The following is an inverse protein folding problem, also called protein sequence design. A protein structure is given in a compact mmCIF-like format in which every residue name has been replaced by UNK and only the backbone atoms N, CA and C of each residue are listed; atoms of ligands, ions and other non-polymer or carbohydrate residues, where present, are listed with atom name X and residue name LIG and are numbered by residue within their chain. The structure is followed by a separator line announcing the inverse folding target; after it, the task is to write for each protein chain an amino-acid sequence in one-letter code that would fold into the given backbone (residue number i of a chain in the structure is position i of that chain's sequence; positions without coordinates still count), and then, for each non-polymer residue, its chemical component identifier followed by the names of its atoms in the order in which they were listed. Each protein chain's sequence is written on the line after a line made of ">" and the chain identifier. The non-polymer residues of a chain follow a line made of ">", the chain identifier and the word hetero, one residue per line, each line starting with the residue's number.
data_IF_785798261729
#
_entry.id   IF_785798261729
#
_cell.length_a   1.000
_cell.length_b   1.000
_cell.length_c   1.000
_cell.angle_alpha   90.00
_cell.angle_beta   90.00
_cell.angle_gamma   90.00
#
_symmetry.space_group_name_H-M   'P 1'
#
loop_
_entity.id
_entity.type
_entity.pdbx_description
1 polymer ?
#
# COMPACT_ATOMS: atom_id res chain seq x y z
N UNK A 1 10.03 -62.33 -0.10
CA UNK A 1 10.51 -61.00 0.68
C UNK A 1 10.14 -59.82 -0.02
N UNK A 2 9.27 -58.85 0.93
CA UNK A 2 8.61 -57.87 0.14
C UNK A 2 10.20 -56.98 0.23
N UNK A 3 10.00 -56.39 -0.94
CA UNK A 3 10.53 -55.11 -1.03
C UNK A 3 9.93 -53.63 -0.77
N UNK A 4 11.05 -53.42 0.37
CA UNK A 4 11.23 -52.34 0.84
C UNK A 4 11.17 -50.87 0.25
N UNK A 5 10.21 -49.94 0.07
CA UNK A 5 10.40 -48.66 -0.60
C UNK A 5 10.39 -47.75 -0.16
N UNK A 6 11.57 -47.47 0.66
CA UNK A 6 12.01 -46.02 1.04
C UNK A 6 11.67 -44.67 0.59
N UNK A 7 10.46 -44.14 0.67
CA UNK A 7 10.06 -42.73 0.11
C UNK A 7 10.74 -42.08 1.30
N UNK A 8 11.41 -41.05 0.35
CA UNK A 8 12.26 -39.74 1.05
C UNK A 8 11.58 -39.06 1.32
N UNK A 9 10.30 -38.62 2.15
CA UNK A 9 9.90 -37.10 2.23
C UNK A 9 10.85 -35.91 2.63
N UNK A 10 10.70 -35.22 1.75
CA UNK A 10 11.88 -34.18 1.93
C UNK A 10 10.84 -32.90 2.78
N UNK A 11 11.41 -32.67 3.93
CA UNK A 11 10.57 -31.64 4.42
C UNK A 11 11.85 -30.81 4.76
N UNK A 12 11.11 -30.08 3.33
CA UNK A 12 10.98 -28.31 3.63
C UNK A 12 10.77 -27.57 4.55
N UNK A 13 11.54 -27.31 5.74
CA UNK A 13 11.17 -26.27 6.35
C UNK A 13 11.01 -25.26 5.72
N UNK A 14 9.25 -25.28 5.78
CA UNK A 14 7.77 -23.89 5.67
C UNK A 14 8.27 -22.88 6.57
N UNK A 15 9.31 -23.22 7.12
CA UNK A 15 9.59 -21.51 8.45
C UNK A 15 9.68 -20.52 7.68
N UNK A 16 8.59 -19.58 7.61
CA UNK A 16 9.31 -18.05 7.34
C UNK A 16 9.57 -17.65 6.14
N UNK A 17 8.62 -18.00 5.19
CA UNK A 17 8.93 -17.10 3.91
C UNK A 17 7.69 -16.19 3.93
N UNK A 18 7.35 -15.78 4.98
CA UNK A 18 6.09 -14.29 5.42
C UNK A 18 6.87 -13.16 5.31
N UNK A 19 7.98 -13.30 5.92
CA UNK A 19 8.73 -12.01 6.82
C UNK A 19 9.82 -11.28 5.52
N UNK A 20 10.04 -11.91 4.22
CA UNK A 20 10.71 -11.28 3.17
C UNK A 20 10.16 -11.25 2.44
N UNK A 21 9.47 -10.56 1.78
CA UNK A 21 8.14 -10.17 0.83
C UNK A 21 8.03 -8.25 1.01
N UNK A 22 8.98 -7.58 1.84
CA UNK A 22 8.69 -6.50 2.02
C UNK A 22 9.64 -5.46 0.69
N UNK A 23 10.05 -6.66 -0.34
CA UNK A 23 10.22 -5.50 -1.74
C UNK A 23 9.71 -5.04 -1.90
N UNK A 24 9.75 -3.78 -2.53
CA UNK A 24 8.40 -2.74 -3.20
C UNK A 24 8.59 -3.51 -4.42
N UNK A 25 7.66 -3.87 -5.22
CA UNK A 25 7.20 -4.18 -6.32
C UNK A 25 7.99 -3.15 -7.50
N UNK A 26 8.60 -3.93 -8.77
CA UNK A 26 9.05 -3.37 -9.42
C UNK A 26 7.91 -2.55 -10.76
N UNK A 27 7.79 -1.23 -11.13
CA UNK A 27 6.88 -0.67 -11.99
C UNK A 27 7.13 -1.44 -13.28
N UNK A 28 6.81 -1.81 -14.41
CA UNK A 28 7.00 -2.08 -15.58
C UNK A 28 6.33 -1.25 -16.49
N UNK A 29 6.59 -0.85 -17.38
CA UNK A 29 5.73 -0.14 -18.57
C UNK A 29 6.34 -0.56 -19.66
N UNK A 30 5.27 -0.50 -20.85
CA UNK A 30 5.50 -0.49 -22.05
C UNK A 30 5.03 0.62 -23.26
N UNK A 31 5.92 0.81 -24.13
CA UNK A 31 5.79 1.66 -25.31
C UNK A 31 4.15 1.29 -26.05
N UNK A 32 3.15 2.11 -26.44
CA UNK A 32 2.04 2.04 -27.22
C UNK A 32 2.31 0.74 -27.64
N UNK A 33 3.38 0.25 -28.20
CA UNK A 33 3.62 -1.06 -29.17
C UNK A 33 3.46 -1.95 -28.56
N UNK A 34 3.41 -2.19 -27.25
CA UNK A 34 3.93 -3.82 -26.22
C UNK A 34 5.14 -3.58 -26.18
N UNK A 35 6.19 -2.93 -26.51
CA UNK A 35 7.67 -3.30 -26.10
C UNK A 35 7.64 -3.06 -24.68
N UNK A 36 8.91 -3.23 -24.20
CA UNK A 36 8.74 -2.90 -22.71
C UNK A 36 9.76 -2.02 -22.73
N UNK A 37 9.59 -0.44 -22.16
CA UNK A 37 10.25 0.85 -22.41
C UNK A 37 11.36 1.13 -21.30
N UNK A 38 10.77 0.86 -19.88
CA UNK A 38 11.03 1.65 -19.01
C UNK A 38 10.41 0.50 -17.72
N UNK A 39 11.58 0.38 -16.55
CA UNK A 39 11.11 0.00 -15.49
C UNK A 39 11.73 0.70 -14.39
N UNK A 40 10.98 0.88 -13.74
CA UNK A 40 10.76 2.11 -12.17
C UNK A 40 10.70 1.36 -11.30
N UNK A 41 10.94 1.69 -9.74
CA UNK A 41 11.00 1.68 -8.52
C UNK A 41 9.72 1.90 -7.62
N UNK A 42 9.00 3.03 -8.71
CA UNK A 42 7.42 3.82 -8.56
C UNK A 42 6.57 4.03 -9.41
N UNK A 43 5.81 4.53 -8.91
CA UNK A 43 4.08 4.63 -9.74
C UNK A 43 4.61 5.72 -10.90
N UNK A 44 4.92 6.06 -12.12
CA UNK A 44 5.10 7.20 -13.16
C UNK A 44 4.03 8.22 -12.50
N UNK A 45 3.29 8.43 -12.05
CA UNK A 45 2.41 9.48 -11.66
C UNK A 45 2.94 10.34 -10.28
N UNK A 46 3.85 9.68 -9.45
CA UNK A 46 4.37 9.90 -8.37
C UNK A 46 5.47 10.77 -8.97
N UNK A 47 6.04 10.61 -10.09
CA UNK A 47 7.56 11.57 -10.20
C UNK A 47 6.83 13.20 -10.28
N UNK A 48 7.63 13.98 -10.54
CA UNK A 48 7.38 15.33 -10.82
C UNK A 48 7.15 15.74 -12.16
N UNK A 49 5.55 16.42 -12.12
CA UNK A 49 5.29 16.91 -13.46
C UNK A 49 6.17 17.98 -13.98
N UNK A 50 6.16 17.97 -15.26
CA UNK A 50 7.16 19.36 -16.07
C UNK A 50 5.94 20.36 -16.15
N UNK A 51 5.82 21.53 -15.86
CA UNK A 51 4.54 22.34 -16.44
C UNK A 51 5.07 22.90 -17.94
N UNK A 52 5.67 22.72 -18.26
CA UNK A 52 5.82 23.35 -19.73
C UNK A 52 4.89 22.06 -21.11
N UNK A 53 5.83 21.21 -20.94
CA UNK A 53 5.65 19.91 -21.74
C UNK A 53 4.64 18.67 -21.20
N UNK A 54 4.14 18.65 -19.49
CA UNK A 54 3.61 17.72 -19.00
C UNK A 54 4.29 16.52 -19.18
N UNK A 55 5.67 16.57 -19.58
CA UNK A 55 6.29 15.33 -19.30
C UNK A 55 7.05 15.03 -17.52
N UNK A 56 6.94 13.66 -17.57
CA UNK A 56 7.38 13.29 -16.05
C UNK A 56 8.64 13.21 -15.95
N UNK A 57 9.82 13.50 -14.82
CA UNK A 57 10.98 13.53 -14.89
C UNK A 57 11.20 12.87 -13.94
N UNK A 58 12.09 11.87 -14.38
CA UNK A 58 13.30 10.42 -13.76
C UNK A 58 14.27 11.56 -13.14
N UNK A 59 14.63 11.09 -12.00
CA UNK A 59 16.09 11.41 -11.58
C UNK A 59 16.44 10.20 -11.21
N UNK A 60 17.91 9.45 -12.18
CA UNK A 60 18.18 8.66 -11.95
C UNK A 60 19.32 8.63 -10.41
N UNK A 61 19.58 9.34 -10.27
CA UNK A 61 20.19 9.56 -8.81
C UNK A 61 18.84 8.93 -7.52
N UNK A 62 17.49 8.97 -7.75
CA UNK A 62 16.58 9.05 -6.45
C UNK A 62 16.14 7.81 -6.53
N UNK A 63 15.39 7.56 -8.40
CA UNK A 63 15.02 6.17 -8.82
C UNK A 63 15.53 5.42 -9.58
N UNK A 64 16.09 4.31 -9.03
CA UNK A 64 16.59 3.47 -10.15
C UNK A 64 16.29 2.77 -11.47
N UNK A 65 16.57 3.33 -12.18
CA UNK A 65 15.45 3.61 -13.67
C UNK A 65 15.72 2.46 -14.84
N UNK A 66 15.89 1.54 -15.31
CA UNK A 66 16.04 0.76 -16.66
C UNK A 66 15.07 1.28 -17.72
N UNK A 67 15.83 1.78 -18.64
CA UNK A 67 15.49 2.12 -19.93
C UNK A 67 15.97 1.37 -20.99
N UNK A 68 14.54 1.14 -21.93
CA UNK A 68 14.76 0.16 -22.92
C UNK A 68 14.87 0.79 -24.30
N UNK A 69 15.40 1.77 -24.66
CA UNK A 69 15.14 2.30 -26.17
C UNK A 69 16.73 3.01 -26.91
N UNK A 70 16.23 3.30 -28.06
CA UNK A 70 17.31 3.72 -28.90
C UNK A 70 17.86 5.18 -29.13
N UNK A 71 18.94 5.54 -29.31
CA UNK A 71 18.76 7.11 -29.21
C UNK A 71 18.32 7.60 -30.75
N UNK A 72 17.60 9.11 -30.55
CA UNK A 72 17.21 9.30 -32.15
C UNK A 72 18.18 10.67 -32.07
N UNK A 73 17.51 11.42 -33.13
CA UNK A 73 18.21 12.71 -33.44
C UNK A 73 18.10 13.84 -32.63
N UNK A 74 19.04 14.19 -32.19
CA UNK A 74 19.10 15.64 -30.95
C UNK A 74 17.85 16.98 -32.07
N UNK A 75 16.71 17.22 -30.94
CA UNK A 75 15.99 18.27 -31.81
C UNK A 75 15.84 19.96 -31.02
N UNK A 76 16.40 20.86 -31.53
CA UNK A 76 16.15 22.07 -31.02
C UNK A 76 14.57 22.82 -30.95
N UNK A 77 14.20 22.57 -29.78
CA UNK A 77 12.81 23.57 -29.19
C UNK A 77 13.09 24.52 -28.82
N UNK A 78 12.74 25.42 -29.93
CA UNK A 78 12.32 26.87 -29.31
C UNK A 78 11.68 27.50 -28.44
N UNK A 79 11.60 28.44 -27.44
CA UNK A 79 10.85 28.37 -26.51
C UNK A 79 10.80 29.93 -26.70
N UNK A 80 9.43 30.63 -26.78
CA UNK A 80 9.54 32.18 -25.94
C UNK A 80 10.12 32.50 -25.54
N UNK A 81 10.33 31.95 -23.97
CA UNK A 81 10.43 32.47 -22.49
C UNK A 81 11.95 32.64 -22.18
N UNK A 82 12.69 31.36 -22.65
CA UNK A 82 13.70 30.87 -22.17
C UNK A 82 14.59 30.26 -23.54
N UNK A 83 14.43 30.74 -24.29
CA UNK A 83 15.64 30.31 -25.77
C UNK A 83 15.61 29.63 -26.15
N UNK A 84 16.44 28.92 -26.97
CA UNK A 84 16.66 27.28 -27.74
C UNK A 84 17.11 26.31 -26.88
N UNK A 85 16.03 24.88 -26.38
CA UNK A 85 16.49 24.13 -25.23
C UNK A 85 16.64 22.77 -26.36
N UNK A 86 18.04 22.14 -26.44
CA UNK A 86 18.72 20.95 -26.86
C UNK A 86 18.16 19.64 -26.19
N UNK A 87 17.52 19.21 -27.04
CA UNK A 87 16.63 17.21 -26.89
C UNK A 87 17.45 16.83 -27.11
N UNK A 88 17.68 15.70 -26.71
CA UNK A 88 18.50 14.50 -26.59
C UNK A 88 17.58 13.40 -26.56
N UNK A 89 16.92 12.89 -27.35
CA UNK A 89 15.31 12.50 -28.05
C UNK A 89 16.05 10.74 -28.02
N UNK A 90 15.08 10.05 -27.37
CA UNK A 90 15.23 8.48 -27.14
C UNK A 90 13.73 7.51 -28.42
N UNK A 91 13.98 6.82 -28.82
CA UNK A 91 12.73 6.10 -29.41
C UNK A 91 12.73 4.82 -28.85
N UNK A 92 11.59 4.44 -29.22
CA UNK A 92 11.49 2.32 -28.86
C UNK A 92 11.90 1.96 -30.09
N UNK A 93 12.55 0.82 -29.72
CA UNK A 93 13.30 -0.14 -30.75
C UNK A 93 12.36 -0.34 -31.92
N UNK A 94 11.13 -0.88 -32.01
CA UNK A 94 9.89 -1.94 -32.61
C UNK A 94 9.48 -0.44 -33.40
N UNK A 95 8.71 0.17 -32.81
CA UNK A 95 8.24 1.23 -33.62
C UNK A 95 8.14 2.60 -34.10
N UNK A 96 9.70 2.57 -33.30
CA UNK A 96 10.07 4.07 -33.85
C UNK A 96 9.38 5.66 -32.66
N UNK A 97 8.12 5.39 -31.94
CA UNK A 97 7.85 6.12 -31.17
C UNK A 97 8.77 6.94 -29.91
N UNK A 98 8.48 8.49 -30.39
CA UNK A 98 9.34 9.06 -29.22
C UNK A 98 8.71 8.56 -27.58
N UNK A 99 9.77 8.64 -27.16
CA UNK A 99 9.27 7.85 -25.74
C UNK A 99 10.02 8.53 -24.63
N UNK A 100 11.15 9.05 -24.54
CA UNK A 100 12.04 10.12 -23.68
C UNK A 100 13.09 10.75 -24.48
N UNK A 101 13.53 11.91 -22.92
CA UNK A 101 14.68 12.91 -23.46
C UNK A 101 15.27 13.38 -22.91
N UNK A 102 16.84 13.81 -22.86
CA UNK A 102 17.63 14.69 -22.03
C UNK A 102 18.03 15.77 -22.38
N UNK A 103 18.46 16.68 -21.65
CA UNK A 103 18.69 18.34 -21.89
C UNK A 103 20.12 17.70 -22.07
N UNK A 104 20.63 18.67 -23.06
CA UNK A 104 22.24 18.92 -22.78
C UNK A 104 22.66 19.68 -21.35
N UNK A 105 23.74 18.84 -21.16
CA UNK A 105 23.95 18.96 -19.79
C UNK A 105 23.66 18.07 -18.53
N UNK A 106 22.54 17.72 -18.44
CA UNK A 106 21.90 17.41 -17.67
C UNK A 106 21.56 15.81 -18.09
N UNK A 107 22.90 14.90 -17.62
CA UNK A 107 22.72 13.07 -17.86
C UNK A 107 21.96 12.56 -16.66
N UNK A 108 21.98 12.87 -15.38
CA UNK A 108 20.95 12.16 -14.50
C UNK A 108 19.44 12.44 -14.48
N UNK A 109 18.57 13.16 -15.53
CA UNK A 109 17.72 13.83 -15.92
C UNK A 109 16.69 12.83 -16.85
N UNK A 110 15.65 12.45 -16.66
CA UNK A 110 15.26 11.60 -18.04
C UNK A 110 13.70 12.24 -18.28
N UNK A 111 13.38 12.64 -19.52
CA UNK A 111 12.31 12.79 -19.19
C UNK A 111 11.16 11.95 -19.88
N UNK A 112 10.15 11.74 -19.38
CA UNK A 112 8.98 10.74 -20.38
C UNK A 112 7.78 11.36 -20.74
N UNK A 113 7.90 11.53 -22.37
CA UNK A 113 6.93 12.34 -22.92
C UNK A 113 5.56 11.47 -22.62
N UNK A 114 4.75 12.48 -22.32
CA UNK A 114 2.86 12.62 -21.90
C UNK A 114 2.63 11.32 -22.72
N UNK A 115 1.83 10.25 -21.86
CA UNK A 115 1.19 9.39 -22.72
C UNK A 115 2.05 8.31 -23.76
N UNK A 116 3.06 8.52 -23.53
CA UNK A 116 4.28 7.48 -24.49
C UNK A 116 4.31 6.39 -24.27
N UNK A 117 4.26 5.83 -22.47
CA UNK A 117 4.20 4.85 -22.04
C UNK A 117 2.90 4.28 -21.66
N UNK A 118 2.59 2.77 -21.13
CA UNK A 118 1.84 2.86 -20.63
C UNK A 118 1.70 1.12 -19.45
N UNK A 119 1.59 1.10 -18.43
CA UNK A 119 1.81 0.12 -17.41
C UNK A 119 0.90 -1.50 -17.52
N UNK A 120 0.00 -1.40 -18.93
CA UNK A 120 -0.93 -2.67 -19.08
C UNK A 120 0.34 -3.34 -20.32
N UNK A 121 0.36 -4.75 -20.24
CA UNK A 121 0.74 -5.10 -21.29
C UNK A 121 0.30 -5.47 -22.77
N UNK A 122 -0.27 -4.46 -23.69
CA UNK A 122 -0.76 -5.23 -24.51
C UNK A 122 -1.84 -3.57 -24.78
N UNK A 123 -1.68 -3.02 -25.62
CA UNK A 123 -1.84 -1.31 -25.41
C UNK A 123 -3.90 -1.16 -25.62
N UNK A 124 -4.60 -1.65 -24.48
CA UNK A 124 -5.81 -0.89 -24.66
C UNK A 124 -6.00 0.47 -23.93
N UNK A 125 -5.80 1.51 -25.15
CA UNK A 125 -5.53 2.65 -24.62
C UNK A 125 -7.58 2.99 -25.23
N UNK A 126 -8.41 2.48 -24.10
CA UNK A 126 -9.25 3.09 -23.84
C UNK A 126 -9.51 4.01 -22.79
N UNK A 127 -10.15 5.16 -22.91
CA UNK A 127 -10.21 6.56 -22.15
C UNK A 127 -10.61 6.17 -21.27
N UNK A 128 -10.20 6.41 -20.18
CA UNK A 128 -11.32 7.08 -19.22
C UNK A 128 -12.19 5.86 -18.25
N UNK A 129 -11.28 5.12 -17.35
CA UNK A 129 -12.32 4.13 -16.57
C UNK A 129 -11.56 4.83 -15.05
N UNK A 130 -12.44 5.32 -14.54
CA UNK A 130 -12.03 5.16 -12.81
C UNK A 130 -13.26 3.60 -12.78
N UNK A 131 -12.46 2.52 -12.97
CA UNK A 131 -12.98 1.19 -12.22
C UNK A 131 -11.75 0.79 -11.29
N UNK A 132 -11.92 1.14 -9.91
CA UNK A 132 -11.19 -0.17 -9.13
C UNK A 132 -11.95 -1.32 -9.89
N UNK A 133 -11.42 -2.22 -10.34
CA UNK A 133 -11.77 -3.72 -10.42
C UNK A 133 -11.52 -4.60 -9.45
N UNK A 134 -12.61 -4.33 -8.69
CA UNK A 134 -12.79 -5.62 -7.68
C UNK A 134 -12.83 -6.86 -8.25
N UNK A 135 -12.25 -7.56 -7.95
CA UNK A 135 -11.78 -9.02 -8.17
C UNK A 135 -13.46 -9.60 -8.01
N UNK A 136 -13.73 -10.06 -9.20
CA UNK A 136 -15.25 -10.94 -9.34
C UNK A 136 -14.71 -12.30 -8.64
N UNK A 137 -14.86 -12.57 -7.28
CA UNK A 137 -14.71 -13.35 -6.12
C UNK A 137 -15.83 -14.76 -6.71
N UNK A 138 -14.57 -15.62 -7.09
CA UNK A 138 -15.73 -16.99 -7.77
C UNK A 138 -15.95 -17.76 -6.86
N UNK A 139 -17.09 -17.96 -6.44
CA UNK A 139 -16.95 -18.98 -5.39
C UNK A 139 -17.40 -20.34 -5.63
N UNK A 140 -16.74 -21.15 -5.40
CA UNK A 140 -17.15 -22.83 -5.58
C UNK A 140 -17.76 -23.14 -4.70
N UNK A 141 -18.65 -23.71 -4.56
CA UNK A 141 -19.52 -24.43 -3.59
C UNK A 141 -19.68 -25.92 -3.97
N UNK A 142 -19.26 -26.54 -3.10
CA UNK A 142 -19.29 -28.32 -3.25
C UNK A 142 -20.04 -29.00 -2.47
N UNK A 143 -21.05 -29.17 -2.91
CA UNK A 143 -22.37 -29.71 -2.70
C UNK A 143 -21.52 -31.22 -1.62
N UNK A 144 -21.42 -32.14 -0.61
CA UNK A 144 -21.48 -33.48 -0.36
C UNK A 144 -22.86 -33.73 -0.12
N UNK A 145 -22.90 -34.98 -0.42
CA UNK A 145 -24.35 -35.91 0.27
C UNK A 145 -23.39 -36.81 1.13
N UNK A 146 -23.73 -37.11 2.16
CA UNK A 146 -23.63 -38.49 2.96
C UNK A 146 -24.79 -38.59 3.82
N UNK A 147 -25.39 -39.58 3.49
CA UNK A 147 -26.82 -40.47 4.32
C UNK A 147 -27.89 -39.36 4.58
N UNK A 148 -27.92 -38.81 3.67
CA UNK A 148 -29.35 -37.88 3.66
C UNK A 148 -29.39 -36.26 4.06
N UNK A 149 -28.37 -36.21 4.39
CA UNK A 149 -27.96 -34.99 5.07
C UNK A 149 -27.29 -33.79 4.21
N UNK A 150 -27.67 -32.91 4.20
CA UNK A 150 -27.38 -31.90 3.08
C UNK A 150 -26.01 -30.79 4.10
N UNK A 151 -24.84 -31.06 3.60
CA UNK A 151 -24.18 -29.85 4.22
C UNK A 151 -23.60 -29.04 3.02
N UNK A 152 -23.53 -27.85 3.24
CA UNK A 152 -23.18 -26.71 1.91
C UNK A 152 -21.86 -26.15 2.93
N UNK A 153 -20.18 -26.66 2.00
CA UNK A 153 -19.26 -26.13 3.04
C UNK A 153 -18.69 -25.08 1.49
N UNK A 154 -18.74 -23.77 1.69
CA UNK A 154 -18.18 -22.82 1.22
C UNK A 154 -16.52 -22.28 1.51
N UNK A 155 -15.94 -22.71 0.72
CA UNK A 155 -14.30 -22.24 1.26
C UNK A 155 -14.07 -20.93 0.25
N UNK A 156 -13.61 -19.80 1.22
CA UNK A 156 -13.15 -18.67 0.50
C UNK A 156 -11.50 -18.22 0.67
N UNK A 157 -10.94 -18.18 0.11
CA UNK A 157 -9.44 -17.71 0.39
C UNK A 157 -9.81 -16.39 0.60
N UNK A 158 -10.05 -15.43 1.25
CA UNK A 158 -9.63 -13.85 1.60
C UNK A 158 -8.87 -13.85 2.33
N UNK A 159 -7.44 -13.19 2.17
CA UNK A 159 -6.59 -13.31 3.25
C UNK A 159 -6.32 -12.14 3.91
N UNK A 160 -6.84 -10.64 3.09
CA UNK A 160 -7.02 -9.68 3.80
C UNK A 160 -8.20 -9.00 4.49
N UNK A 161 -9.46 -9.59 4.58
CA UNK A 161 -10.61 -9.88 5.01
C UNK A 161 -10.38 -10.35 6.65
N UNK A 162 -9.81 -11.23 6.65
CA UNK A 162 -9.73 -12.48 7.42
C UNK A 162 -8.75 -12.30 8.94
N UNK A 163 -7.37 -11.69 8.38
CA UNK A 163 -6.90 -10.54 9.06
C UNK A 163 -7.93 -9.84 10.04
N UNK A 164 -8.46 -8.78 9.02
CA UNK A 164 -9.03 -7.84 10.00
C UNK A 164 -10.49 -8.33 10.79
N UNK A 165 -11.06 -9.46 10.73
CA UNK A 165 -12.07 -10.33 11.29
C UNK A 165 -11.39 -10.69 12.58
N UNK A 166 -10.55 -11.08 12.32
CA UNK A 166 -9.73 -11.97 13.11
C UNK A 166 -8.78 -10.97 14.56
N UNK A 167 -8.33 -9.84 14.28
CA UNK A 167 -8.04 -8.89 15.12
C UNK A 167 -9.62 -8.07 15.70
N UNK A 168 -10.41 -8.26 14.90
CA UNK A 168 -11.48 -7.74 15.40
C UNK A 168 -12.24 -8.55 16.59
N UNK A 169 -12.15 -10.12 16.29
CA UNK A 169 -12.59 -10.82 17.26
C UNK A 169 -11.67 -10.98 18.13
N UNK A 170 -10.52 -11.27 17.97
CA UNK A 170 -9.39 -10.98 18.91
C UNK A 170 -9.66 -9.90 19.90
N UNK A 171 -10.14 -8.61 19.72
CA UNK A 171 -10.18 -7.36 20.21
C UNK A 171 -11.52 -7.21 21.48
N UNK A 172 -12.60 -8.06 20.44
CA UNK A 172 -13.40 -8.13 21.34
C UNK A 172 -13.40 -9.41 22.30
N UNK A 173 -12.96 -10.24 22.01
CA UNK A 173 -12.41 -11.18 23.27
C UNK A 173 -11.23 -10.55 24.36
N UNK A 174 -10.49 -10.06 24.39
CA UNK A 174 -10.01 -8.97 24.87
C UNK A 174 -10.77 -8.13 26.06
N UNK A 175 -11.75 -7.59 24.88
CA UNK A 175 -12.48 -6.75 26.07
C UNK A 175 -13.54 -6.93 26.63
N UNK A 176 -14.07 -8.23 26.09
CA UNK A 176 -15.10 -9.23 26.90
C UNK A 176 -13.95 -9.70 28.23
N UNK A 177 -12.91 -9.92 28.71
CA UNK A 177 -11.97 -10.10 29.68
C UNK A 177 -11.81 -9.33 30.04
N UNK A 178 -11.38 -8.03 29.96
CA UNK A 178 -11.28 -7.62 30.64
C UNK A 178 -12.35 -6.91 31.51
N UNK A 179 -13.36 -6.71 31.23
CA UNK A 179 -15.09 -6.73 31.53
C UNK A 179 -15.03 -7.60 32.62
N UNK A 180 -14.71 -8.92 32.37
CA UNK A 180 -14.84 -10.11 33.46
C UNK A 180 -13.91 -9.90 35.14
N UNK A 181 -12.76 -9.42 34.55
CA UNK A 181 -11.35 -8.69 35.07
C UNK A 181 -12.10 -7.85 36.29
N UNK A 182 -12.68 -6.88 35.57
CA UNK A 182 -12.97 -5.43 36.56
C UNK A 182 -14.13 -6.23 37.38
N UNK A 183 -15.61 -6.74 37.01
CA UNK A 183 -16.56 -7.25 37.95
C UNK A 183 -15.79 -7.48 39.08
N UNK A 184 -14.84 -8.52 38.60
CA UNK A 184 -14.13 -9.54 40.07
C UNK A 184 -13.48 -8.75 41.11
N UNK A 185 -12.58 -7.82 40.24
CA UNK A 185 -11.62 -6.44 40.86
C UNK A 185 -12.85 -5.90 42.34
N UNK A 186 -13.74 -5.85 41.59
CA UNK A 186 -14.79 -4.86 42.07
C UNK A 186 -15.91 -5.85 43.34
N UNK A 187 -15.91 -6.98 42.84
CA UNK A 187 -16.40 -7.61 43.85
C UNK A 187 -15.62 -8.11 45.08
N UNK A 188 -13.89 -8.41 44.38
CA UNK A 188 -13.07 -8.88 46.11
C UNK A 188 -12.60 -7.50 46.61
N UNK A 189 -13.37 -6.03 46.08
CA UNK A 189 -12.85 -5.04 47.11
C UNK A 189 -11.40 -4.11 47.06
N UNK A 190 -10.71 -4.55 45.54
CA UNK A 190 -9.87 -4.16 45.27
C UNK A 190 -9.81 -2.38 44.55
N UNK A 191 -11.02 -2.23 44.30
CA UNK A 191 -11.46 -0.79 43.25
C UNK A 191 -10.80 0.27 44.24
N UNK A 192 -10.74 0.36 45.84
CA UNK A 192 -10.38 0.94 46.96
C UNK A 192 -8.43 1.55 46.94
N UNK A 193 -8.39 0.02 46.70
CA UNK A 193 -6.50 0.46 46.56
C UNK A 193 -6.17 1.49 45.66
N UNK A 194 -6.98 0.80 44.19
CA UNK A 194 -6.56 1.92 42.48
C UNK A 194 -7.12 3.47 43.09
N UNK A 195 -7.81 3.72 43.17
CA UNK A 195 -8.38 5.26 44.21
C UNK A 195 -7.46 6.08 44.60
N UNK A 196 -6.52 5.25 45.35
CA UNK A 196 -5.39 5.89 46.44
C UNK A 196 -4.09 5.89 45.87
N UNK A 197 -4.21 5.44 44.59
CA UNK A 197 -2.53 5.22 43.61
C UNK A 197 -2.85 5.65 42.95
N UNK A 198 -3.91 6.67 42.08
CA UNK A 198 -3.77 7.65 40.73
C UNK A 198 -3.79 8.76 41.55
N UNK A 199 -4.01 9.17 42.87
CA UNK A 199 -3.75 10.60 43.69
C UNK A 199 -2.60 10.86 43.99
N UNK A 200 -1.64 9.90 43.22
CA UNK A 200 0.37 10.63 43.21
C UNK A 200 0.93 10.67 42.49
N UNK A 201 0.43 10.31 40.89
CA UNK A 201 1.50 10.62 39.81
C UNK A 201 0.43 10.91 38.76
N UNK A 202 0.11 12.04 38.65
CA UNK A 202 -0.31 13.18 37.94
C UNK A 202 0.81 14.72 38.16
N UNK A 203 1.93 14.63 37.34
CA UNK A 203 2.85 15.52 37.28
C UNK A 203 2.59 16.02 35.42
N UNK A 204 1.94 17.40 35.51
CA UNK A 204 2.35 17.84 34.00
C UNK A 204 1.82 17.02 33.24
N UNK A 205 0.44 17.85 32.36
CA UNK A 205 0.61 18.45 30.89
C UNK A 205 -1.01 18.38 30.32
N UNK A 206 -1.20 20.19 30.86
CA UNK A 206 -2.41 20.83 29.82
C UNK A 206 -2.21 21.45 28.48
N UNK A 207 -2.89 21.76 27.75
CA UNK A 207 -4.85 22.33 27.66
C UNK A 207 -5.46 21.98 26.81
N UNK A 208 -6.64 22.47 25.96
CA UNK A 208 -7.11 23.13 26.86
C UNK A 208 -8.92 23.15 26.89
N UNK A 209 -9.96 23.97 27.76
CA UNK A 209 -10.88 24.47 27.94
C UNK A 209 -12.07 24.19 27.75
N UNK A 210 -13.03 23.88 28.27
CA UNK A 210 -14.28 25.03 28.97
C UNK A 210 -14.79 24.71 29.91
N UNK A 211 -15.23 25.92 30.79
CA UNK A 211 -16.11 26.18 32.06
C UNK A 211 -16.77 25.90 32.89
N UNK A 212 -16.92 25.06 33.58
CA UNK A 212 -18.00 24.78 34.61
C UNK A 212 -17.89 26.02 36.19
N UNK A 213 -19.36 26.13 36.75
CA UNK A 213 -19.76 27.22 37.07
C UNK A 213 -19.56 26.65 38.71
N UNK A 214 -19.07 27.79 39.39
CA UNK A 214 -18.66 27.69 41.05
C UNK A 214 -20.41 27.49 41.51
N UNK A 215 -20.51 26.45 42.53
CA UNK A 215 -21.47 26.50 43.64
C UNK A 215 -21.68 27.79 44.81
N UNK A 216 -22.42 28.28 44.78
CA UNK A 216 -22.91 29.47 45.84
C UNK A 216 -23.00 28.87 47.37
N UNK A 217 -22.36 29.68 48.22
CA UNK A 217 -22.27 29.29 49.23
C UNK A 217 -23.42 30.21 50.18
N UNK A 218 -23.78 29.42 50.93
CA UNK A 218 -24.39 30.53 52.25
C UNK A 218 -23.72 29.96 54.12
N UNK A 219 -22.73 30.45 53.91
CA UNK A 219 -23.24 32.22 55.27
C UNK A 219 -23.90 31.58 56.30
N UNK A 220 -23.11 32.08 57.33
CA UNK A 220 -24.07 32.27 58.87
C UNK A 220 -24.11 31.14 59.48
N UNK A 221 -23.38 30.81 61.02
CA UNK A 221 -22.83 31.52 62.02
C UNK A 221 -21.91 30.62 63.24
N UNK A 222 -21.25 30.45 63.99
CA UNK A 222 -21.26 30.18 65.66
C UNK A 222 -20.85 29.12 66.18
N UNK A 223 -20.20 28.75 66.56
CA UNK A 223 -19.50 29.43 67.69
C UNK A 223 -17.96 28.88 68.17
#
# INVERSE_FOLDING_TARGET
>A
MPKIVSRSIVCSDTKDQEEYNEEKPLYVYYCLCGQMSLILDCVLEKLPLRKRDGSRVIDSSKHPCKLTCEPDEPVFVRRVNEGIEKQLRRKCRNCGLWLFYQHEGVRNVTYVVKGAVTQTHGGKILGLRKDEEKQKKVLVTRHTKHMGKFSSVTVSTIDEEEDEIEAREVADSYAANARIIEKQLVRKGMNKRLASEVGKSTVDIEPPDEKRPRPKGTLIDHK
#
